data_IF_321219681271
#
_entry.id   IF_321219681271
#
_cell.length_a   1.000
_cell.length_b   1.000
_cell.length_c   1.000
_cell.angle_alpha   90.00
_cell.angle_beta   90.00
_cell.angle_gamma   90.00
#
_symmetry.space_group_name_H-M   'P 1'
#
loop_
_entity.id
_entity.type
_entity.pdbx_description
1 polymer ?
#
# COMPACT_ATOMS: atom_id res chain seq x y z
N UNK A 1 34.96 -11.87 4.99
CA UNK A 1 33.18 -11.43 3.98
C UNK A 1 32.44 -9.84 5.59
N UNK A 2 32.06 -8.92 5.25
CA UNK A 2 31.48 -8.15 6.54
C UNK A 2 30.39 -7.22 5.83
N UNK A 3 29.54 -7.48 6.62
CA UNK A 3 27.99 -6.74 7.00
C UNK A 3 27.71 -5.49 7.53
N UNK A 4 27.34 -4.37 6.72
CA UNK A 4 27.51 -3.05 7.72
C UNK A 4 25.63 -2.75 7.57
N UNK A 5 25.42 -2.50 8.42
CA UNK A 5 24.04 -1.68 8.69
C UNK A 5 24.37 -0.15 8.84
N UNK A 6 24.01 0.81 8.06
CA UNK A 6 24.76 2.29 8.58
C UNK A 6 25.76 2.11 8.74
N UNK A 7 26.59 2.81 10.25
CA UNK A 7 27.76 2.73 10.83
C UNK A 7 28.39 1.79 11.94
N UNK A 8 27.07 0.75 11.81
CA UNK A 8 27.75 -0.32 12.79
C UNK A 8 28.23 -1.49 11.51
N UNK A 9 29.11 -1.75 11.93
CA UNK A 9 29.91 -3.18 11.48
C UNK A 9 30.18 -4.26 11.99
N UNK A 10 29.44 -5.49 11.44
CA UNK A 10 29.90 -6.92 11.71
C UNK A 10 31.24 -7.22 11.94
N UNK A 11 31.55 -8.14 12.94
CA UNK A 11 32.79 -8.80 12.98
C UNK A 11 33.07 -9.69 11.25
N UNK A 12 34.29 -10.14 10.79
CA UNK A 12 34.62 -10.58 9.54
C UNK A 12 33.97 -12.28 9.98
N UNK A 13 32.89 -12.93 9.08
CA UNK A 13 32.43 -13.94 9.18
C UNK A 13 31.64 -14.18 10.60
N UNK A 14 31.07 -12.93 10.97
CA UNK A 14 30.13 -13.23 12.35
C UNK A 14 29.29 -13.73 11.93
N UNK A 15 28.21 -13.12 10.08
CA UNK A 15 26.86 -13.60 10.26
C UNK A 15 26.87 -14.27 8.76
N UNK A 16 25.73 -15.14 8.64
CA UNK A 16 25.06 -15.56 6.99
C UNK A 16 24.05 -14.72 7.26
N UNK A 17 23.83 -14.14 5.69
CA UNK A 17 23.39 -13.13 5.35
C UNK A 17 22.14 -13.72 4.21
N UNK A 18 21.21 -14.49 4.30
CA UNK A 18 20.13 -15.34 3.66
C UNK A 18 19.32 -13.93 2.86
N UNK A 19 19.18 -13.72 1.50
CA UNK A 19 18.26 -12.59 1.03
C UNK A 19 17.27 -13.78 -0.10
N UNK A 20 16.05 -13.14 0.12
CA UNK A 20 14.93 -13.30 -0.81
C UNK A 20 14.50 -12.52 -0.93
N UNK A 21 14.05 -12.86 -2.28
CA UNK A 21 13.32 -11.43 -2.95
C UNK A 21 11.99 -12.25 -3.46
N UNK A 22 10.51 -11.32 -3.27
CA UNK A 22 9.75 -11.55 -3.61
C UNK A 22 8.47 -10.36 -4.63
N UNK A 23 7.41 -10.67 -5.21
CA UNK A 23 7.21 -9.43 -5.78
C UNK A 23 6.23 -8.45 -5.23
N UNK A 24 5.87 -7.41 -5.24
CA UNK A 24 4.86 -6.73 -4.95
C UNK A 24 3.66 -6.44 -5.94
N UNK A 25 2.60 -7.35 -5.18
CA UNK A 25 1.66 -7.68 -6.02
C UNK A 25 0.46 -6.49 -6.05
N UNK A 26 -0.12 -6.19 -6.39
CA UNK A 26 -1.22 -5.50 -6.48
C UNK A 26 -2.70 -6.55 -6.21
N UNK A 27 -3.77 -6.03 -5.71
CA UNK A 27 -5.26 -6.92 -4.99
C UNK A 27 -5.47 -7.65 -7.10
N UNK A 28 -5.20 -7.23 -8.19
CA UNK A 28 -5.76 -7.32 -9.42
C UNK A 28 -4.52 -8.23 -9.93
N UNK A 29 -3.41 -8.88 -9.24
CA UNK A 29 -2.42 -9.71 -9.49
C UNK A 29 -1.41 -9.01 -10.13
N UNK A 30 -1.07 -7.78 -10.44
CA UNK A 30 0.18 -7.11 -11.06
C UNK A 30 1.01 -6.53 -10.06
N UNK A 31 2.67 -7.43 -10.75
CA UNK A 31 3.39 -6.83 -9.69
C UNK A 31 4.07 -5.81 -10.15
N UNK A 32 4.33 -5.09 -9.66
CA UNK A 32 4.81 -3.40 -9.80
C UNK A 32 5.96 -3.22 -9.25
N UNK A 33 6.58 -4.30 -8.18
CA UNK A 33 8.23 -4.07 -8.00
C UNK A 33 8.63 -5.32 -7.21
N UNK A 34 9.38 -5.69 -6.50
CA UNK A 34 9.92 -6.16 -5.46
C UNK A 34 10.00 -6.00 -4.40
N UNK A 35 10.05 -7.00 -3.30
CA UNK A 35 10.30 -6.81 -2.03
C UNK A 35 11.67 -7.79 -1.49
N UNK A 36 12.79 -7.33 -0.48
CA UNK A 36 14.23 -7.92 -0.84
C UNK A 36 14.17 -7.87 0.80
N UNK A 37 13.78 -9.37 1.17
CA UNK A 37 13.87 -9.62 2.40
C UNK A 37 15.37 -10.45 2.80
N UNK A 38 15.80 -9.73 4.17
CA UNK A 38 17.17 -9.96 4.79
C UNK A 38 17.46 -10.85 5.60
N UNK A 39 17.11 -12.11 6.13
CA UNK A 39 17.41 -12.64 7.61
C UNK A 39 19.11 -13.19 7.63
N UNK A 40 19.12 -11.99 8.95
CA UNK A 40 20.45 -11.89 9.24
C UNK A 40 20.65 -12.92 10.18
N UNK A 41 21.54 -14.33 10.11
CA UNK A 41 21.79 -14.75 11.58
C UNK A 41 23.40 -14.41 12.07
N UNK A 42 23.83 -14.40 13.34
CA UNK A 42 24.93 -14.35 13.73
C UNK A 42 25.34 -14.83 14.93
N UNK A 43 26.89 -14.67 15.20
CA UNK A 43 27.09 -14.85 16.61
C UNK A 43 27.90 -14.31 16.66
N UNK A 44 27.53 -13.20 18.07
CA UNK A 44 28.55 -12.56 18.99
C UNK A 44 29.16 -12.78 19.84
N UNK A 45 30.67 -12.47 19.80
CA UNK A 45 31.80 -13.37 20.43
C UNK A 45 32.19 -11.91 21.48
N UNK A 46 32.45 -12.19 22.18
CA UNK A 46 33.76 -11.54 23.27
C UNK A 46 34.35 -11.82 24.32
N UNK A 47 35.55 -11.25 24.54
CA UNK A 47 36.79 -11.51 25.14
C UNK A 47 36.04 -12.16 26.48
N UNK A 48 35.04 -11.62 27.19
CA UNK A 48 34.37 -11.05 28.73
C UNK A 48 33.05 -11.44 28.46
N UNK A 49 32.13 -11.33 29.32
CA UNK A 49 30.68 -11.05 29.44
C UNK A 49 30.45 -9.34 29.35
N UNK A 50 31.60 -8.78 30.10
CA UNK A 50 31.38 -7.03 29.93
C UNK A 50 31.48 -7.26 28.54
N UNK A 51 32.47 -7.68 27.50
CA UNK A 51 32.81 -7.11 26.27
C UNK A 51 31.46 -7.55 25.43
N UNK A 52 30.98 -8.94 26.07
CA UNK A 52 29.72 -9.44 25.19
C UNK A 52 28.63 -8.24 24.96
N UNK A 53 28.14 -7.96 26.26
CA UNK A 53 27.14 -7.02 26.96
C UNK A 53 27.18 -5.71 26.08
N UNK A 54 28.33 -5.57 25.73
CA UNK A 54 28.66 -3.95 25.11
C UNK A 54 28.48 -4.46 24.05
N UNK A 55 29.07 -5.58 23.32
CA UNK A 55 29.02 -5.82 21.55
C UNK A 55 27.04 -5.52 22.02
N UNK A 56 26.70 -6.54 22.01
CA UNK A 56 25.15 -6.90 22.26
C UNK A 56 24.26 -5.51 22.16
N UNK A 57 24.73 -4.05 23.42
CA UNK A 57 24.08 -2.89 23.37
C UNK A 57 24.30 -2.52 22.34
N UNK A 58 25.93 -2.42 21.39
CA UNK A 58 25.83 -1.46 20.13
C UNK A 58 25.26 -2.14 18.78
N UNK A 59 24.67 -3.62 18.74
CA UNK A 59 23.91 -3.91 18.09
C UNK A 59 22.73 -3.62 17.90
N UNK A 60 21.91 -4.26 19.06
CA UNK A 60 20.79 -3.35 19.76
C UNK A 60 20.57 -1.88 19.21
N UNK A 61 21.60 -1.25 19.35
CA UNK A 61 21.54 0.23 19.40
C UNK A 61 21.33 0.60 17.80
N UNK A 62 22.33 -0.05 17.37
CA UNK A 62 22.45 0.11 15.61
C UNK A 62 20.96 0.19 14.91
N UNK A 63 20.49 -1.28 15.34
CA UNK A 63 19.41 -1.75 14.63
C UNK A 63 17.56 -1.44 15.30
N UNK A 64 17.84 -0.58 15.93
CA UNK A 64 17.01 0.58 16.63
C UNK A 64 16.56 1.57 15.70
N UNK A 65 17.67 1.73 14.82
CA UNK A 65 17.16 2.74 13.95
C UNK A 65 16.87 2.30 12.44
N UNK A 66 15.87 2.96 11.95
CA UNK A 66 15.26 2.74 10.77
C UNK A 66 15.84 3.03 9.74
N UNK A 67 15.46 2.67 8.65
CA UNK A 67 15.91 4.02 7.19
C UNK A 67 17.81 3.60 7.20
N UNK A 68 18.48 2.27 7.45
CA UNK A 68 19.52 2.34 7.39
C UNK A 68 20.56 1.99 6.34
N UNK A 69 21.45 2.14 5.51
CA UNK A 69 22.33 1.74 4.32
C UNK A 69 22.43 0.46 4.55
N UNK A 70 22.45 -0.65 3.64
CA UNK A 70 23.11 -2.10 3.59
C UNK A 70 24.52 -2.14 2.78
N UNK A 71 25.12 -2.49 3.01
CA UNK A 71 26.89 -3.32 2.43
C UNK A 71 27.07 -4.58 3.00
N UNK A 72 27.37 -5.36 1.92
CA UNK A 72 28.06 -6.85 2.14
C UNK A 72 28.95 -6.42 1.08
N UNK A 73 29.83 -7.15 1.65
CA UNK A 73 31.09 -7.29 0.99
C UNK A 73 32.33 -8.09 1.14
N UNK A 74 32.88 -8.73 0.21
CA UNK A 74 33.88 -9.60 0.70
C UNK A 74 35.19 -8.72 -0.24
N UNK A 75 36.41 -8.24 0.82
CA UNK A 75 37.85 -7.55 0.75
C UNK A 75 36.77 -6.52 -0.04
N UNK A 76 37.58 -5.61 -1.26
CA UNK A 76 37.27 -4.81 -1.89
C UNK A 76 35.60 -5.02 -3.12
N UNK A 77 34.89 -6.31 -2.90
CA UNK A 77 33.71 -6.62 -3.81
C UNK A 77 32.68 -6.29 -2.88
N UNK A 78 32.17 -5.54 -3.62
CA UNK A 78 30.52 -5.37 -2.99
C UNK A 78 29.51 -6.42 -3.91
N UNK A 79 28.83 -7.54 -2.53
CA UNK A 79 28.04 -8.67 -2.70
C UNK A 79 26.34 -7.80 -3.25
N UNK A 80 26.24 -7.12 -1.78
CA UNK A 80 24.63 -6.37 -1.99
C UNK A 80 25.22 -4.69 -1.02
N UNK A 81 24.42 -3.92 -2.18
CA UNK A 81 24.49 -2.60 -1.90
C UNK A 81 23.05 -1.91 -2.04
N UNK A 82 21.99 -1.96 -0.52
CA UNK A 82 21.23 -1.18 -0.52
C UNK A 82 21.63 0.22 -0.06
N UNK A 83 21.22 1.35 -0.67
CA UNK A 83 20.91 2.18 0.08
C UNK A 83 19.78 2.97 0.04
N UNK A 84 19.23 3.10 1.31
CA UNK A 84 17.74 3.38 1.73
C UNK A 84 16.94 4.69 1.00
N UNK A 85 17.72 5.43 0.72
CA UNK A 85 16.86 6.79 -0.07
C UNK A 85 16.90 6.40 -1.32
N UNK A 86 17.06 5.14 -2.05
CA UNK A 86 16.92 4.43 -3.16
C UNK A 86 15.62 3.54 -3.41
N UNK A 87 15.20 3.12 -2.01
CA UNK A 87 14.31 2.12 -2.14
C UNK A 87 13.03 2.95 -2.20
N UNK A 88 11.61 2.33 -2.11
CA UNK A 88 10.47 2.54 -2.29
C UNK A 88 9.71 3.69 -0.74
N UNK A 89 10.42 2.72 0.27
CA UNK A 89 10.05 2.77 1.57
C UNK A 89 11.04 3.29 2.64
N UNK A 90 12.55 2.83 2.62
CA UNK A 90 13.38 3.12 3.14
C UNK A 90 13.28 1.88 3.72
N UNK A 91 14.94 1.32 4.22
CA UNK A 91 15.31 -0.03 4.86
C UNK A 91 14.18 -0.29 6.18
N UNK A 92 13.64 -1.56 6.52
CA UNK A 92 13.24 -1.41 7.49
C UNK A 92 13.78 -2.85 8.05
N UNK A 93 13.52 -2.20 9.58
CA UNK A 93 14.34 -3.49 10.74
C UNK A 93 13.09 -4.02 10.86
N UNK A 94 12.29 -5.30 10.21
CA UNK A 94 11.05 -5.81 10.51
C UNK A 94 10.92 -6.68 12.01
N UNK A 95 12.55 -6.95 11.76
CA UNK A 95 12.64 -7.70 13.29
C UNK A 95 14.11 -7.29 13.99
N UNK A 96 13.62 -6.79 14.88
CA UNK A 96 15.33 -6.25 15.77
C UNK A 96 16.32 -7.57 16.35
N UNK A 97 17.08 -7.61 16.32
CA UNK A 97 18.40 -8.13 17.39
C UNK A 97 17.31 -9.19 18.23
N UNK A 98 16.91 -10.41 17.90
CA UNK A 98 16.72 -11.04 18.70
C UNK A 98 17.81 -12.23 19.09
N UNK A 99 17.67 -12.74 20.69
CA UNK A 99 18.53 -13.79 21.17
C UNK A 99 17.63 -14.88 21.83
N UNK A 100 16.99 -15.77 20.55
CA UNK A 100 15.81 -16.94 20.96
C UNK A 100 16.30 -17.58 21.86
N UNK A 101 17.92 -17.71 22.24
CA UNK A 101 18.21 -19.23 22.43
C UNK A 101 18.55 -19.39 24.00
N UNK A 102 18.11 -18.22 24.81
CA UNK A 102 18.42 -17.93 26.18
C UNK A 102 19.58 -18.18 26.26
N UNK A 103 19.64 -18.79 28.02
CA UNK A 103 20.80 -19.27 28.84
C UNK A 103 20.84 -20.08 28.43
N UNK A 104 21.08 -21.33 26.96
CA UNK A 104 21.79 -22.15 26.66
C UNK A 104 23.12 -22.43 26.93
N UNK A 105 23.43 -23.33 26.96
CA UNK A 105 25.21 -23.64 27.51
C UNK A 105 26.04 -23.42 26.26
N UNK A 106 27.15 -21.70 26.80
CA UNK A 106 27.77 -21.51 26.61
C UNK A 106 27.23 -20.44 25.72
N UNK A 107 26.11 -20.03 26.06
CA UNK A 107 25.39 -18.67 25.73
C UNK A 107 25.66 -17.44 26.87
N UNK A 108 25.54 -16.55 26.91
CA UNK A 108 26.47 -15.62 27.92
C UNK A 108 27.45 -15.78 28.84
N UNK A 109 28.52 -16.26 27.82
CA UNK A 109 29.73 -16.43 28.50
C UNK A 109 30.78 -15.66 27.74
N UNK A 110 31.20 -16.28 26.47
CA UNK A 110 31.77 -15.20 25.59
C UNK A 110 31.17 -15.27 24.27
N UNK A 111 30.12 -15.75 24.26
CA UNK A 111 29.03 -15.63 22.87
C UNK A 111 27.55 -15.16 23.01
N UNK A 112 26.95 -14.94 21.94
CA UNK A 112 25.63 -15.07 21.95
C UNK A 112 25.26 -14.99 20.20
N UNK A 113 24.36 -15.71 20.27
CA UNK A 113 23.76 -16.32 18.84
C UNK A 113 22.78 -14.83 18.60
N UNK A 114 21.93 -14.51 17.56
CA UNK A 114 21.05 -13.62 17.02
C UNK A 114 20.63 -13.92 15.84
N UNK A 115 19.38 -13.34 15.77
CA UNK A 115 18.75 -13.29 14.73
C UNK A 115 17.74 -11.96 14.55
N UNK A 116 17.89 -11.02 13.02
CA UNK A 116 17.72 -10.15 12.73
C UNK A 116 17.21 -10.23 11.37
N UNK A 117 15.89 -9.38 10.98
CA UNK A 117 15.34 -9.61 9.77
C UNK A 117 15.31 -7.98 9.31
N UNK A 118 15.89 -7.28 7.85
CA UNK A 118 15.81 -6.32 6.89
C UNK A 118 14.95 -6.61 6.00
N UNK A 119 13.90 -5.69 5.49
CA UNK A 119 13.30 -5.54 4.74
C UNK A 119 13.32 -4.49 3.61
N UNK A 120 13.75 -4.43 2.46
CA UNK A 120 13.81 -3.11 1.61
C UNK A 120 12.74 -3.78 -0.08
N UNK A 121 12.03 -2.28 -0.41
CA UNK A 121 11.52 -2.30 -1.42
C UNK A 121 11.90 -1.54 -2.70
N UNK A 122 11.79 -2.25 -4.25
CA UNK A 122 12.26 -1.37 -5.29
C UNK A 122 11.18 -1.39 -6.05
N UNK A 123 10.68 -0.79 -6.87
CA UNK A 123 9.72 -0.42 -7.99
C UNK A 123 10.34 -0.59 -9.05
N UNK A 124 9.69 -1.50 -10.56
CA UNK A 124 10.00 -2.03 -11.37
C UNK A 124 10.01 -0.53 -12.08
N UNK A 125 10.67 -0.27 -13.61
CA UNK A 125 10.45 0.74 -14.45
C UNK A 125 9.09 0.56 -15.46
N UNK A 126 8.91 -0.83 -15.24
CA UNK A 126 7.80 -0.76 -15.81
C UNK A 126 6.22 0.08 -15.05
N UNK A 127 6.67 0.04 -13.76
CA UNK A 127 5.50 0.63 -13.07
C UNK A 127 5.18 2.12 -12.87
N UNK A 128 5.96 2.85 -14.25
CA UNK A 128 5.27 3.81 -14.61
C UNK A 128 3.66 4.02 -15.12
N UNK A 129 2.57 4.56 -14.51
CA UNK A 129 1.03 5.18 -14.87
C UNK A 129 1.20 5.23 -16.67
N UNK A 130 0.40 4.77 -17.32
CA UNK A 130 -0.13 5.05 -18.41
C UNK A 130 -0.67 6.27 -18.57
N UNK A 131 -0.48 7.43 -20.06
CA UNK A 131 -1.03 8.65 -20.07
C UNK A 131 -0.81 9.88 -19.40
N UNK A 132 -0.17 9.93 -18.22
CA UNK A 132 0.35 10.28 -17.34
C UNK A 132 -0.59 10.29 -16.13
N UNK A 133 -1.09 9.34 -16.02
CA UNK A 133 -1.69 9.07 -14.36
C UNK A 133 -0.61 7.76 -13.67
N UNK A 134 -0.43 7.43 -12.62
CA UNK A 134 0.20 6.63 -11.93
C UNK A 134 0.05 5.65 -12.18
N UNK A 135 0.74 4.55 -11.61
CA UNK A 135 0.51 3.06 -11.25
C UNK A 135 -0.83 2.74 -10.69
N UNK A 136 -1.77 2.27 -10.68
CA UNK A 136 -3.19 2.46 -9.83
C UNK A 136 -2.77 0.62 -9.18
N UNK A 137 -2.85 1.09 -7.90
CA UNK A 137 -2.80 0.19 -6.38
C UNK A 137 -4.12 -0.48 -6.68
N UNK A 138 -5.14 0.41 -6.67
CA UNK A 138 -6.80 -0.35 -6.18
C UNK A 138 -7.52 0.57 -7.35
N UNK A 139 -8.67 -0.19 -7.46
CA UNK A 139 -9.29 0.26 -8.40
C UNK A 139 -11.21 0.00 -8.13
N UNK A 140 -11.79 0.81 -8.08
CA UNK A 140 -13.28 0.17 -7.74
C UNK A 140 -14.38 0.96 -8.70
N UNK A 141 -15.18 1.09 -9.28
CA UNK A 141 -16.09 1.53 -10.23
C UNK A 141 -17.69 1.19 -9.88
N UNK A 142 -18.58 1.99 -9.61
CA UNK A 142 -20.03 1.64 -9.78
C UNK A 142 -20.99 2.23 -10.29
N UNK A 143 -21.99 1.95 -10.69
CA UNK A 143 -22.95 2.33 -11.27
C UNK A 143 -24.60 2.28 -10.74
N UNK A 144 -24.91 3.33 -9.70
CA UNK A 144 -26.54 2.92 -9.45
C UNK A 144 -27.16 3.73 -9.88
N UNK A 145 -28.28 3.17 -10.67
CA UNK A 145 -29.82 3.98 -10.84
C UNK A 145 -30.93 3.71 -10.45
N UNK A 146 -31.60 4.86 -10.04
CA UNK A 146 -32.71 4.89 -9.57
C UNK A 146 -33.69 5.23 -10.16
N UNK A 147 -35.09 4.53 -10.07
CA UNK A 147 -36.22 4.95 -11.12
C UNK A 147 -36.45 4.32 -12.26
N UNK A 148 -37.69 4.65 -12.76
CA UNK A 148 -37.22 3.36 -14.19
C UNK A 148 -37.89 5.01 -15.05
N UNK A 149 -38.02 5.82 -14.97
CA UNK A 149 -38.87 7.30 -16.27
C UNK A 149 -40.34 6.95 -16.49
N UNK A 150 -40.51 5.91 -16.09
CA UNK A 150 -42.08 5.70 -15.97
C UNK A 150 -43.16 6.10 -15.17
N UNK A 151 -44.64 5.82 -15.40
CA UNK A 151 -45.52 6.68 -14.43
C UNK A 151 -45.59 6.68 -13.13
N UNK A 152 -45.47 7.85 -12.12
CA UNK A 152 -45.67 7.54 -10.33
C UNK A 152 -46.64 7.37 -10.18
N UNK A 153 -47.03 6.66 -8.81
CA UNK A 153 -48.34 6.30 -8.33
C UNK A 153 -48.07 6.44 -6.82
N UNK A 154 -49.48 6.95 -6.44
CA UNK A 154 -50.07 7.23 -4.87
C UNK A 154 -51.20 6.23 -4.57
N UNK A 155 -51.74 6.23 -3.36
CA UNK A 155 -52.53 5.59 -2.37
C UNK A 155 -53.20 6.42 -1.98
N UNK A 156 -54.60 7.08 -2.69
CA UNK A 156 -55.28 7.58 -1.98
C UNK A 156 -56.18 7.00 -1.01
N UNK A 157 -56.54 7.40 0.67
CA UNK A 157 -57.55 7.20 1.49
C UNK A 157 -59.19 7.25 1.06
N UNK A 158 -59.51 6.15 1.12
CA UNK A 158 -61.38 5.99 0.97
C UNK A 158 -61.28 6.17 2.57
N UNK A 159 -62.73 7.22 2.15
CA UNK A 159 -63.40 7.20 3.63
C UNK A 159 -63.83 5.85 4.23
N UNK A 160 -64.06 4.78 3.31
CA UNK A 160 -64.26 3.07 3.93
C UNK A 160 -63.81 2.24 2.96
N UNK A 161 -62.85 1.02 3.28
CA UNK A 161 -62.08 0.06 2.55
C UNK A 161 -60.98 0.28 2.21
N UNK A 162 -60.88 0.03 0.80
CA UNK A 162 -58.88 -0.30 0.57
C UNK A 162 -58.74 1.09 -0.36
N UNK A 163 -57.27 1.78 0.02
CA UNK A 163 -56.98 2.44 -0.91
C UNK A 163 -57.17 2.13 -2.17
N UNK A 164 -56.97 3.84 -3.55
CA UNK A 164 -56.92 3.63 -4.54
C UNK A 164 -55.97 3.92 -4.96
N UNK A 165 -55.37 3.18 -6.04
CA UNK A 165 -53.87 3.92 -6.41
C UNK A 165 -54.66 4.48 -7.92
N UNK A 166 -53.77 5.80 -7.56
CA UNK A 166 -53.69 6.99 -8.56
C UNK A 166 -52.04 7.25 -9.27
N UNK A 167 -52.17 7.28 -10.30
CA UNK A 167 -51.24 7.87 -11.15
C UNK A 167 -51.10 9.13 -11.03
N UNK A 168 -49.97 10.08 -10.46
CA UNK A 168 -49.73 11.30 -9.76
C UNK A 168 -48.68 11.95 -11.15
N UNK A 169 -47.93 11.26 -12.44
CA UNK A 169 -47.12 12.00 -13.23
C UNK A 169 -47.27 10.65 -14.45
N UNK A 170 -47.04 11.01 -15.58
CA UNK A 170 -46.74 9.98 -16.66
C UNK A 170 -45.55 9.66 -16.80
N UNK A 171 -44.32 10.60 -16.40
CA UNK A 171 -42.77 10.11 -16.24
C UNK A 171 -42.58 10.16 -14.74
N UNK A 172 -41.61 9.51 -14.05
CA UNK A 172 -40.85 9.76 -12.85
C UNK A 172 -39.21 10.19 -13.73
N UNK A 173 -38.46 11.33 -12.45
CA UNK A 173 -37.11 11.38 -12.66
C UNK A 173 -36.65 10.16 -12.25
N UNK A 174 -35.34 9.67 -13.14
CA UNK A 174 -34.19 8.97 -13.30
C UNK A 174 -32.91 9.61 -12.71
N UNK A 175 -32.77 8.93 -11.55
CA UNK A 175 -31.00 9.47 -11.21
C UNK A 175 -30.07 8.23 -11.33
N UNK A 176 -28.91 8.19 -12.26
CA UNK A 176 -27.77 7.75 -12.50
C UNK A 176 -26.75 8.30 -10.76
N UNK A 177 -25.86 7.46 -10.45
CA UNK A 177 -24.62 8.07 -9.60
C UNK A 177 -23.57 7.24 -10.26
N UNK A 178 -22.52 7.50 -10.60
CA UNK A 178 -21.51 7.29 -11.36
C UNK A 178 -20.22 7.22 -10.12
N UNK A 179 -19.86 6.27 -8.74
CA UNK A 179 -18.92 6.58 -8.12
C UNK A 179 -18.09 5.66 -8.29
N UNK A 180 -16.67 5.96 -7.62
CA UNK A 180 -15.68 4.94 -7.67
C UNK A 180 -14.57 6.22 -7.06
N UNK A 181 -13.53 4.58 -6.81
CA UNK A 181 -12.17 5.24 -6.21
C UNK A 181 -10.92 4.74 -7.26
N UNK A 182 -9.93 5.55 -7.24
CA UNK A 182 -8.26 5.29 -7.28
C UNK A 182 -7.50 5.72 -6.77
N UNK A 183 -6.42 4.22 -6.39
CA UNK A 183 -5.49 4.42 -5.49
C UNK A 183 -4.20 4.52 -6.44
N UNK A 184 -3.37 6.16 -6.73
CA UNK A 184 -2.80 6.15 -7.24
C UNK A 184 -1.10 5.41 -6.61
N UNK A 185 0.05 4.97 -7.23
CA UNK A 185 1.43 4.87 -6.50
C UNK A 185 1.83 6.26 -6.56
N UNK A 186 2.25 6.82 -5.67
CA UNK A 186 3.45 7.69 -5.29
C UNK A 186 3.15 9.09 -6.28
N UNK A 187 1.38 9.32 -6.35
CA UNK A 187 1.04 10.45 -7.08
C UNK A 187 -0.45 10.44 -6.82
N UNK A 188 -1.01 10.73 -7.06
CA UNK A 188 -2.68 11.43 -7.20
C UNK A 188 -2.83 10.71 -8.65
N UNK A 189 -3.75 9.64 -8.82
CA UNK A 189 -4.64 9.24 -9.99
C UNK A 189 -5.29 10.37 -10.59
N UNK A 190 -5.65 10.49 -11.63
CA UNK A 190 -6.98 11.27 -12.51
C UNK A 190 -8.62 10.49 -12.14
N UNK A 191 -9.58 11.01 -11.57
CA UNK A 191 -10.52 10.42 -11.31
C UNK A 191 -11.06 9.52 -13.14
N UNK A 192 -11.81 8.89 -12.92
CA UNK A 192 -12.64 8.45 -14.09
C UNK A 192 -13.44 10.07 -14.66
N UNK A 193 -13.23 9.56 -16.02
CA UNK A 193 -14.46 10.53 -16.42
C UNK A 193 -15.91 10.23 -16.99
N UNK A 194 -17.09 11.21 -16.31
CA UNK A 194 -18.18 10.61 -16.97
C UNK A 194 -18.43 9.77 -17.97
N UNK A 195 -19.37 8.29 -17.44
CA UNK A 195 -19.33 7.53 -18.96
C UNK A 195 -20.19 8.79 -19.99
N UNK A 196 -18.97 8.68 -21.27
CA UNK A 196 -19.95 9.28 -21.97
C UNK A 196 -21.40 9.35 -23.11
N UNK A 197 -21.73 8.02 -22.51
CA UNK A 197 -23.18 8.44 -23.20
C UNK A 197 -24.17 9.00 -21.80
N UNK A 198 -23.53 9.09 -20.41
CA UNK A 198 -24.38 10.00 -19.48
C UNK A 198 -24.28 11.54 -19.62
N UNK A 199 -22.50 11.99 -19.70
CA UNK A 199 -22.05 12.81 -19.85
C UNK A 199 -23.26 14.61 -19.82
N UNK A 200 -23.76 14.04 -20.66
CA UNK A 200 -24.76 15.61 -21.24
C UNK A 200 -25.79 15.59 -20.18
N UNK A 201 -25.67 14.69 -19.19
CA UNK A 201 -26.87 14.39 -18.02
C UNK A 201 -26.66 14.48 -17.07
N UNK A 202 -25.45 15.05 -16.85
CA UNK A 202 -24.65 15.31 -15.42
C UNK A 202 -25.02 16.50 -14.53
N UNK A 203 -25.16 16.44 -13.54
CA UNK A 203 -25.50 17.78 -12.53
C UNK A 203 -24.11 17.99 -11.94
N UNK A 204 -23.56 18.84 -12.86
CA UNK A 204 -21.97 19.67 -12.73
C UNK A 204 -22.15 20.27 -11.53
N UNK A 205 -23.38 20.63 -10.56
CA UNK A 205 -23.30 21.37 -9.31
C UNK A 205 -23.31 20.46 -8.45
N UNK A 206 -23.39 19.07 -8.42
CA UNK A 206 -23.92 17.79 -7.69
C UNK A 206 -22.46 17.32 -8.09
N UNK A 207 -21.36 17.16 -8.88
CA UNK A 207 -20.07 16.43 -8.18
C UNK A 207 -19.04 16.64 -7.40
N UNK A 208 -18.42 15.92 -7.08
CA UNK A 208 -17.73 15.29 -6.26
C UNK A 208 -16.74 14.66 -6.32
N UNK A 209 -15.21 15.48 -6.67
CA UNK A 209 -14.19 14.78 -6.60
C UNK A 209 -13.58 15.06 -4.89
N UNK A 210 -13.08 14.21 -4.77
CA UNK A 210 -12.01 14.14 -3.65
C UNK A 210 -11.10 13.24 -3.31
N UNK A 211 -9.77 14.01 -3.18
CA UNK A 211 -8.20 13.52 -2.67
C UNK A 211 -8.67 13.15 -1.61
N UNK A 212 -8.18 12.06 -1.27
CA UNK A 212 -8.29 10.92 0.55
C UNK A 212 -6.31 11.75 0.21
N UNK A 213 -6.25 11.76 2.34
CA UNK A 213 -5.58 11.99 2.45
C UNK A 213 -4.24 10.40 2.09
N UNK A 214 -2.70 11.30 1.62
CA UNK A 214 -2.04 10.05 0.98
C UNK A 214 -1.38 9.10 2.69
N UNK A 215 -1.63 7.96 2.18
CA UNK A 215 -1.27 6.80 3.16
C UNK A 215 0.05 6.50 3.11
N UNK A 216 1.04 6.49 4.29
CA UNK A 216 2.51 6.22 4.44
C UNK A 216 2.07 4.86 4.52
N UNK A 217 3.57 4.46 4.06
CA UNK A 217 4.89 3.16 4.62
C UNK A 217 6.08 3.95 5.19
N UNK A 218 5.82 3.22 6.02
CA UNK A 218 7.42 3.92 6.93
C UNK A 218 8.14 4.96 6.58
N UNK A 219 6.86 5.76 7.29
CA UNK A 219 6.60 7.40 6.68
C UNK A 219 7.00 8.40 5.58
N UNK A 220 7.09 7.11 4.60
CA UNK A 220 7.00 7.79 3.52
C UNK A 220 5.80 7.36 2.48
N UNK A 221 5.22 8.42 1.94
CA UNK A 221 3.92 8.92 0.81
C UNK A 221 4.15 7.89 0.15
N UNK A 222 3.28 7.21 -0.25
CA UNK A 222 2.97 6.05 -1.22
C UNK A 222 1.82 5.59 -1.82
N UNK A 223 0.56 5.79 -1.28
CA UNK A 223 -0.71 5.76 -1.62
C UNK A 223 -2.12 6.54 -1.84
N UNK A 224 -2.22 7.38 -2.76
CA UNK A 224 -2.67 8.27 -3.26
C UNK A 224 -3.71 8.03 -3.27
N UNK A 225 -4.82 7.87 -2.75
CA UNK A 225 -6.25 7.82 -2.81
C UNK A 225 -7.32 9.04 -3.43
N UNK A 226 -7.90 9.04 -4.82
CA UNK A 226 -8.62 9.77 -5.29
C UNK A 226 -10.27 8.88 -5.29
N UNK A 227 -11.33 9.62 -4.88
CA UNK A 227 -13.07 9.36 -5.13
C UNK A 227 -13.36 10.39 -6.00
N UNK A 228 -14.62 9.68 -6.79
CA UNK A 228 -15.26 10.44 -7.37
C UNK A 228 -16.58 10.12 -7.22
N UNK A 229 -17.75 11.17 -7.86
CA UNK A 229 -19.22 10.53 -7.62
C UNK A 229 -19.75 11.62 -8.32
N UNK A 230 -20.41 11.36 -9.48
CA UNK A 230 -21.35 11.78 -10.86
C UNK A 230 -22.68 11.94 -10.68
N UNK A 231 -23.26 12.82 -10.61
CA UNK A 231 -24.87 12.34 -10.42
C UNK A 231 -25.70 12.50 -11.87
N UNK A 232 -26.35 12.15 -12.44
CA UNK A 232 -27.11 12.26 -13.56
C UNK A 232 -28.52 12.26 -13.86
N UNK A 233 -28.97 12.75 -13.95
CA UNK A 233 -30.70 13.06 -14.13
C UNK A 233 -31.56 13.24 -15.23
N UNK A 234 -32.26 12.81 -15.41
CA UNK A 234 -33.23 12.66 -16.96
C UNK A 234 -34.99 12.60 -16.56
N UNK A 235 -35.59 13.20 -17.16
CA UNK A 235 -36.93 12.60 -16.74
C UNK A 235 -37.63 11.32 -17.51
N UNK A 236 -36.82 10.40 -18.52
CA UNK A 236 -37.15 9.36 -19.33
C UNK A 236 -35.99 8.65 -19.41
N UNK A 237 -35.30 7.09 -19.66
CA UNK A 237 -34.87 6.10 -19.51
C UNK A 237 -33.46 6.83 -19.73
N UNK A 238 -32.25 6.34 -19.41
CA UNK A 238 -30.91 7.25 -19.69
C UNK A 238 -30.25 6.01 -21.46
N UNK A 239 -29.66 6.60 -22.21
CA UNK A 239 -29.33 5.72 -23.61
C UNK A 239 -28.88 4.70 -23.16
N UNK A 240 -28.92 3.67 -23.62
CA UNK A 240 -28.30 2.30 -23.74
C UNK A 240 -26.48 2.53 -23.52
N UNK A 241 -25.62 2.25 -22.92
CA UNK A 241 -24.12 1.87 -22.87
C UNK A 241 -24.06 1.45 -24.39
N UNK A 242 -23.01 1.63 -25.23
CA UNK A 242 -22.65 1.47 -26.50
C UNK A 242 -21.91 0.14 -26.53
#
# INVERSE_FOLDING_TARGET
MIFTYNNYSHAEYEVTVDVAKRGLENPSGFVYGESITLTIAGILQGDSLADLLTKQAALSNAYARQNGNILWQSGATKVLNIQSDQTLYGVRVVKPPSFERGAAPGELVNRRQYQIVLEAAYLYDTSVGVNGDPYILDYESQLSTTGTGGPTFAHLATITGRFQKQQLTETSVVTIQQSGRRVGLLRYPTPDSPLAHLADFEKLDRRVIRQGNPRRINNNTIEYPIFWNYTFERNQPFPAAP
#
